data_IF_490430012663
#
_entry.id   IF_490430012663
#
_cell.length_a   1.000
_cell.length_b   1.000
_cell.length_c   1.000
_cell.angle_alpha   90.00
_cell.angle_beta   90.00
_cell.angle_gamma   90.00
#
_symmetry.space_group_name_H-M   'P 1'
#
loop_
_entity.id
_entity.type
_entity.pdbx_description
1 polymer ?
#
# COMPACT_ATOMS: atom_id res chain seq x y z
N UNK A 1 24.87 73.93 10.07
CA UNK A 1 23.27 73.51 11.07
C UNK A 1 22.68 72.81 10.20
N UNK A 2 23.25 71.26 10.13
CA UNK A 2 22.66 70.08 9.48
C UNK A 2 21.47 70.04 10.57
N UNK A 3 20.32 69.63 9.65
CA UNK A 3 18.84 69.04 10.40
C UNK A 3 19.25 67.28 10.30
N UNK A 4 19.01 67.11 11.31
CA UNK A 4 18.86 65.38 11.58
C UNK A 4 17.82 64.34 11.23
N UNK A 5 18.23 63.63 10.71
CA UNK A 5 17.47 62.45 10.06
C UNK A 5 17.81 61.23 10.99
N UNK A 6 16.70 61.36 12.08
CA UNK A 6 16.32 60.51 12.77
C UNK A 6 14.80 59.31 12.40
N UNK A 7 15.36 58.13 12.51
CA UNK A 7 14.46 57.07 12.56
C UNK A 7 13.13 57.01 11.63
N UNK A 8 13.37 56.83 10.41
CA UNK A 8 11.97 56.11 9.43
C UNK A 8 12.08 55.02 10.23
N UNK A 9 10.82 54.28 11.22
CA UNK A 9 11.16 52.48 11.28
C UNK A 9 10.26 52.05 10.34
N UNK A 10 11.00 51.08 9.86
CA UNK A 10 10.57 50.68 8.59
C UNK A 10 10.04 48.99 8.98
N UNK A 11 8.60 49.36 9.61
CA UNK A 11 8.05 47.91 10.64
C UNK A 11 7.87 47.30 9.16
N UNK A 12 8.20 46.44 8.51
CA UNK A 12 7.79 45.21 7.62
C UNK A 12 7.30 44.47 8.67
N UNK A 13 6.05 44.52 8.20
CA UNK A 13 4.97 43.79 8.78
C UNK A 13 4.75 42.53 7.89
N UNK A 14 5.87 42.03 7.79
CA UNK A 14 5.78 40.55 6.84
C UNK A 14 4.93 39.89 7.47
N UNK A 15 3.39 39.60 7.57
CA UNK A 15 2.18 38.64 7.60
C UNK A 15 2.42 38.18 6.15
N UNK A 16 3.52 36.90 6.59
CA UNK A 16 3.48 35.74 5.62
C UNK A 16 2.04 35.03 6.27
N UNK A 17 1.20 35.37 5.19
CA UNK A 17 -0.20 34.26 5.18
C UNK A 17 0.67 32.88 4.56
N UNK A 18 0.45 32.31 5.46
CA UNK A 18 0.69 30.62 5.59
C UNK A 18 -0.03 30.44 4.36
N UNK A 19 0.08 30.06 3.33
CA UNK A 19 -1.09 29.52 2.06
C UNK A 19 -1.05 28.11 2.57
N UNK A 20 -2.70 28.19 3.16
CA UNK A 20 -2.92 26.45 3.70
C UNK A 20 -3.14 25.82 2.56
N UNK A 21 -2.62 25.09 1.97
CA UNK A 21 -2.70 23.74 0.99
C UNK A 21 -3.77 23.06 1.45
N UNK A 22 -4.95 22.40 0.41
CA UNK A 22 -5.59 21.06 1.22
C UNK A 22 -5.18 20.27 0.43
N UNK A 23 -4.98 19.11 0.86
CA UNK A 23 -4.35 17.71 0.84
C UNK A 23 -5.02 16.76 0.77
N UNK A 24 -5.22 15.96 -0.46
CA UNK A 24 -5.51 14.47 -0.41
C UNK A 24 -4.43 13.24 -0.43
N UNK A 25 -4.65 12.47 0.50
CA UNK A 25 -3.41 11.26 0.60
C UNK A 25 -4.52 10.05 0.56
N UNK A 26 -4.21 9.38 -0.45
CA UNK A 26 -4.64 7.85 -0.51
C UNK A 26 -3.70 7.29 0.19
N UNK A 27 -4.21 6.41 0.82
CA UNK A 27 -2.75 5.48 1.89
C UNK A 27 -3.51 3.97 2.37
N UNK A 28 -3.91 3.25 3.61
CA UNK A 28 -3.87 2.75 3.69
C UNK A 28 -3.32 1.26 3.88
N UNK A 29 -1.91 1.76 4.25
CA UNK A 29 -0.41 1.29 4.09
C UNK A 29 0.22 2.09 5.59
N UNK A 30 1.15 1.18 5.72
CA UNK A 30 2.09 2.04 6.91
C UNK A 30 3.18 3.50 6.19
N UNK A 31 3.17 3.82 4.82
CA UNK A 31 3.76 4.71 4.17
C UNK A 31 2.70 5.99 4.40
N UNK A 32 1.31 5.84 4.22
CA UNK A 32 0.25 6.40 4.35
C UNK A 32 0.00 7.16 5.97
N UNK A 33 0.70 6.49 6.88
CA UNK A 33 0.66 6.67 8.15
C UNK A 33 1.81 7.60 8.71
N UNK A 34 2.95 7.34 7.63
CA UNK A 34 3.81 8.05 7.75
C UNK A 34 3.32 9.32 7.49
N UNK A 35 3.00 9.62 6.34
CA UNK A 35 2.64 10.81 5.73
C UNK A 35 1.49 11.81 6.64
N UNK A 36 0.64 10.73 7.33
CA UNK A 36 -0.26 11.32 8.01
C UNK A 36 0.82 12.46 9.96
N UNK A 37 1.63 10.99 9.91
CA UNK A 37 2.22 11.87 11.25
C UNK A 37 2.69 13.10 11.17
N UNK A 38 3.46 13.14 9.75
CA UNK A 38 4.21 14.21 9.23
C UNK A 38 3.58 15.47 8.81
N UNK A 39 2.43 15.79 8.60
CA UNK A 39 1.14 16.71 8.03
C UNK A 39 0.94 17.11 9.73
N UNK A 40 0.29 16.43 10.34
CA UNK A 40 -0.27 16.46 11.81
C UNK A 40 0.98 16.97 12.63
N UNK A 41 2.24 16.62 12.62
CA UNK A 41 3.31 17.13 12.97
C UNK A 41 3.44 19.06 12.90
N UNK A 42 3.03 18.93 11.29
CA UNK A 42 3.07 20.45 10.46
C UNK A 42 2.38 21.47 10.38
N UNK A 43 0.88 20.91 11.04
CA UNK A 43 -0.28 21.39 11.47
C UNK A 43 -0.75 21.70 10.37
N UNK A 44 -0.99 20.44 9.08
CA UNK A 44 -1.32 20.61 7.70
C UNK A 44 -3.01 20.20 7.55
N UNK A 45 -4.08 21.24 7.27
CA UNK A 45 -4.87 20.12 7.12
C UNK A 45 -5.25 19.04 6.02
N UNK A 46 -5.34 17.75 5.96
CA UNK A 46 -5.85 16.65 4.87
C UNK A 46 -7.18 16.11 5.29
N UNK A 47 -7.09 15.21 3.63
CA UNK A 47 -7.59 14.17 3.78
C UNK A 47 -7.48 12.94 3.64
N UNK A 48 -7.55 11.72 4.49
CA UNK A 48 -6.74 10.39 4.25
C UNK A 48 -7.94 9.62 3.40
N UNK A 49 -7.71 9.08 2.47
CA UNK A 49 -8.80 8.35 1.85
C UNK A 49 -7.86 6.90 1.66
N UNK A 50 -9.21 5.93 2.26
CA UNK A 50 -8.32 4.39 2.23
C UNK A 50 -9.78 3.77 1.45
N UNK A 51 -9.23 2.31 0.91
CA UNK A 51 -10.53 1.57 0.16
C UNK A 51 -11.68 1.25 1.26
N UNK A 52 -11.13 1.22 2.45
CA UNK A 52 -12.01 0.18 4.00
C UNK A 52 -11.60 0.84 4.70
N UNK A 53 -12.84 0.88 5.93
CA UNK A 53 -13.10 1.56 7.20
C UNK A 53 -11.94 1.11 8.24
N UNK A 54 -11.33 -0.25 7.89
CA UNK A 54 -10.88 -0.65 8.92
C UNK A 54 -9.86 -0.56 9.49
N UNK A 55 -8.86 0.52 9.35
CA UNK A 55 -7.90 1.15 9.52
C UNK A 55 -7.79 2.18 10.70
N UNK A 56 -7.38 1.60 11.57
CA UNK A 56 -7.41 2.39 13.29
C UNK A 56 -6.51 3.36 13.38
N UNK A 57 -6.19 4.65 12.88
CA UNK A 57 -5.41 5.66 13.18
C UNK A 57 -5.90 7.06 13.39
N UNK A 58 -5.60 7.50 14.22
CA UNK A 58 -5.97 8.65 15.20
C UNK A 58 -4.93 9.80 14.19
N UNK A 59 -5.99 10.82 13.92
CA UNK A 59 -5.69 11.86 12.86
C UNK A 59 -5.58 13.03 14.04
N UNK A 60 -5.02 14.24 13.92
CA UNK A 60 -5.65 15.28 14.51
C UNK A 60 -5.46 16.37 13.47
N UNK A 61 -4.94 16.25 12.51
CA UNK A 61 -5.65 17.27 11.22
C UNK A 61 -6.64 16.63 10.14
N UNK A 62 -6.19 15.31 10.23
CA UNK A 62 -6.83 15.06 9.23
C UNK A 62 -8.00 14.36 9.62
N UNK A 63 -9.20 14.38 7.85
CA UNK A 63 -10.45 13.71 7.65
C UNK A 63 -9.94 12.61 7.17
N UNK A 64 -11.23 11.47 7.40
CA UNK A 64 -11.24 10.16 6.70
C UNK A 64 -12.27 9.96 5.96
N UNK A 65 -11.57 9.64 4.37
CA UNK A 65 -12.66 9.27 3.27
C UNK A 65 -12.61 7.83 3.20
N UNK A 66 -13.64 7.20 3.07
CA UNK A 66 -13.59 5.66 2.90
C UNK A 66 -14.50 5.22 1.66
N UNK A 67 -13.85 4.38 0.67
CA UNK A 67 -14.32 3.94 -0.07
C UNK A 67 -13.55 4.30 -1.13
N UNK A 68 -13.97 3.34 -2.44
CA UNK A 68 -13.18 3.00 -3.98
C UNK A 68 -13.52 4.04 -4.80
N UNK A 69 -12.17 5.58 -5.02
CA UNK A 69 -12.60 6.10 -5.56
C UNK A 69 -12.27 5.55 -7.03
N UNK A 70 -14.33 6.01 -7.87
CA UNK A 70 -13.90 6.14 -9.14
C UNK A 70 -13.09 7.17 -9.92
N UNK A 71 -12.80 7.12 -11.14
CA UNK A 71 -12.49 8.54 -11.46
C UNK A 71 -13.60 9.88 -11.57
N UNK A 72 -14.66 9.26 -11.75
CA UNK A 72 -15.59 10.68 -11.92
C UNK A 72 -15.41 11.13 -10.55
N UNK A 73 -15.96 10.68 -9.15
CA UNK A 73 -15.72 10.41 -7.56
C UNK A 73 -14.38 11.13 -7.37
N UNK A 74 -13.50 10.90 -7.52
CA UNK A 74 -12.11 11.36 -7.84
C UNK A 74 -12.25 12.81 -7.94
N UNK A 75 -12.82 12.92 -9.11
CA UNK A 75 -12.13 14.18 -9.73
C UNK A 75 -13.19 14.91 -9.05
N UNK A 76 -14.61 14.63 -8.57
CA UNK A 76 -15.54 15.53 -7.89
C UNK A 76 -14.76 16.10 -6.58
N UNK A 77 -14.59 15.00 -6.29
CA UNK A 77 -14.00 15.14 -4.67
C UNK A 77 -13.07 16.20 -4.49
N UNK A 78 -12.05 16.19 -5.26
CA UNK A 78 -10.94 16.76 -5.59
C UNK A 78 -11.24 18.60 -5.65
N UNK A 79 -12.04 18.64 -6.57
CA UNK A 79 -12.89 20.02 -6.82
C UNK A 79 -13.62 20.76 -5.85
N UNK A 80 -14.93 19.36 -5.48
CA UNK A 80 -15.36 20.33 -4.10
C UNK A 80 -15.06 20.68 -3.30
N UNK A 81 -13.31 19.74 -2.61
CA UNK A 81 -12.71 19.78 -1.51
C UNK A 81 -11.69 20.59 -1.32
N UNK A 82 -11.56 21.33 -3.16
CA UNK A 82 -10.38 22.35 -3.39
C UNK A 82 -9.05 21.65 -3.22
N UNK A 83 -8.75 20.37 -3.20
CA UNK A 83 -7.63 20.18 -3.08
C UNK A 83 -6.52 20.47 -3.96
N UNK A 84 -5.58 20.80 -3.54
CA UNK A 84 -3.79 21.39 -4.25
C UNK A 84 -3.34 20.60 -4.24
N UNK A 85 -2.92 19.81 -3.99
CA UNK A 85 -1.78 18.73 -3.64
C UNK A 85 -2.56 17.29 -3.53
N UNK A 86 -2.11 15.83 -3.95
CA UNK A 86 -2.33 14.43 -4.28
C UNK A 86 -1.27 14.49 -3.27
N UNK A 87 -1.24 13.17 -2.28
CA UNK A 87 -0.29 12.42 -2.18
C UNK A 87 -0.64 11.07 -2.06
N UNK A 88 -0.04 10.15 -2.82
CA UNK A 88 -0.23 8.83 -3.64
C UNK A 88 0.49 7.99 -2.54
N UNK A 89 0.32 7.22 -1.53
CA UNK A 89 1.59 6.36 -0.65
C UNK A 89 0.25 5.31 -0.14
N UNK A 90 -0.69 5.24 -1.34
CA UNK A 90 -1.38 3.60 -1.23
C UNK A 90 -0.57 2.47 -1.99
N UNK A 91 -0.73 1.38 -1.69
CA UNK A 91 -0.09 0.09 -1.59
C UNK A 91 0.44 -0.17 -3.51
N UNK A 92 1.78 -0.56 -3.51
CA UNK A 92 2.18 -0.56 -4.56
C UNK A 92 1.70 -1.40 -5.63
N UNK A 93 0.66 -2.56 -5.12
CA UNK A 93 0.60 -3.16 -6.10
C UNK A 93 -1.39 -2.66 -6.82
N UNK A 94 -1.74 -1.28 -6.05
CA UNK A 94 -2.75 -0.62 -6.06
C UNK A 94 -2.84 -0.51 -7.49
N UNK A 95 -2.12 -0.86 -8.55
CA UNK A 95 -2.14 0.02 -10.22
C UNK A 95 -3.04 0.44 -10.50
N UNK A 96 -4.89 -0.07 -10.37
CA UNK A 96 -5.87 1.10 -10.95
C UNK A 96 -6.17 2.18 -10.51
N UNK A 97 -5.39 2.42 -8.84
CA UNK A 97 -5.78 3.32 -8.14
C UNK A 97 -4.52 4.17 -8.26
N UNK A 98 -3.50 3.84 -8.67
CA UNK A 98 -2.15 4.52 -8.99
C UNK A 98 -2.38 5.49 -10.29
N UNK A 99 -2.86 4.41 -11.87
CA UNK A 99 -4.19 4.86 -12.94
C UNK A 99 -4.49 5.89 -12.67
N UNK A 100 -5.59 5.65 -11.82
CA UNK A 100 -6.53 6.54 -11.84
C UNK A 100 -5.79 8.14 -10.73
N UNK A 101 -5.40 7.91 -10.69
CA UNK A 101 -4.61 9.35 -9.60
C UNK A 101 -4.08 10.62 -10.62
N UNK A 102 -2.89 9.32 -11.43
CA UNK A 102 -2.38 10.51 -12.84
C UNK A 102 -3.41 10.58 -13.31
N UNK A 103 -4.23 10.19 -13.97
CA UNK A 103 -4.93 10.70 -15.18
C UNK A 103 -5.92 11.46 -14.34
N UNK A 104 -6.36 11.71 -13.32
CA UNK A 104 -7.38 12.83 -12.52
C UNK A 104 -6.13 13.87 -12.29
N UNK A 105 -5.41 13.70 -11.74
CA UNK A 105 -4.26 15.03 -11.34
C UNK A 105 -3.65 15.35 -12.71
N UNK A 106 -3.77 14.69 -13.65
CA UNK A 106 -2.76 15.33 -14.80
C UNK A 106 -4.10 16.19 -15.43
N UNK A 107 -5.57 15.73 -15.95
CA UNK A 107 -6.55 16.58 -15.97
C UNK A 107 -7.11 17.94 -15.45
N UNK A 108 -6.95 18.07 -13.95
CA UNK A 108 -6.88 18.80 -12.66
C UNK A 108 -5.57 20.24 -12.85
N UNK A 109 -4.60 19.64 -13.42
CA UNK A 109 -3.35 20.42 -13.38
C UNK A 109 -2.58 20.38 -11.45
N UNK A 110 -3.30 19.68 -11.02
CA UNK A 110 -2.78 19.42 -9.99
C UNK A 110 -1.79 18.20 -9.65
N UNK A 111 -0.51 18.70 -8.98
CA UNK A 111 1.03 18.28 -8.50
C UNK A 111 0.28 16.82 -7.67
N UNK A 112 0.87 16.13 -7.76
CA UNK A 112 1.18 14.79 -7.14
C UNK A 112 2.59 14.12 -6.43
N UNK A 113 2.65 13.77 -5.30
CA UNK A 113 3.70 13.13 -4.16
C UNK A 113 3.53 11.83 -4.56
N UNK A 114 4.78 10.52 -5.25
CA UNK A 114 4.13 9.53 -4.82
C UNK A 114 5.74 9.09 -3.45
N UNK A 115 4.86 8.61 -2.81
CA UNK A 115 5.66 8.30 -1.73
C UNK A 115 5.50 6.47 -1.45
N UNK A 116 6.41 5.78 -2.03
CA UNK A 116 7.04 4.22 -1.85
C UNK A 116 8.07 3.93 -1.00
N UNK A 117 7.74 2.93 -0.50
CA UNK A 117 8.63 2.05 0.27
C UNK A 117 10.12 1.64 -0.78
N UNK A 118 11.07 2.11 0.69
CA UNK A 118 12.19 1.29 -0.63
C UNK A 118 12.57 -0.03 -0.38
N UNK A 119 13.12 -0.65 -1.36
CA UNK A 119 13.05 -2.43 -1.31
C UNK A 119 14.49 -2.14 -1.04
N UNK A 120 15.30 -3.20 0.13
CA UNK A 120 16.10 -3.44 -0.25
C UNK A 120 16.91 -4.12 -1.29
N UNK A 121 18.07 -3.89 -1.34
CA UNK A 121 18.74 -5.07 -2.69
C UNK A 121 18.79 -6.21 -2.26
N UNK A 122 18.61 -7.20 -3.26
CA UNK A 122 18.31 -8.52 -3.02
C UNK A 122 19.26 -9.24 -3.23
N UNK A 123 19.44 -9.93 -2.06
CA UNK A 123 21.06 -11.09 -2.82
C UNK A 123 20.56 -12.72 -2.74
N UNK A 124 20.96 -13.38 -3.56
CA UNK A 124 20.59 -14.71 -3.43
C UNK A 124 20.01 -15.21 -4.38
N UNK A 125 18.93 -16.05 -4.16
CA UNK A 125 18.29 -17.38 -5.05
C UNK A 125 16.59 -16.96 -5.11
N UNK A 126 16.23 -15.48 -5.13
CA UNK A 126 15.20 -15.11 -5.40
C UNK A 126 14.50 -14.72 -6.63
N UNK A 127 13.86 -15.29 -7.67
CA UNK A 127 13.59 -15.89 -8.91
C UNK A 127 12.60 -14.27 -8.88
N UNK A 128 12.10 -12.95 -9.29
CA UNK A 128 11.16 -12.17 -9.82
C UNK A 128 10.58 -12.26 -10.97
N UNK A 129 9.21 -12.38 -10.79
CA UNK A 129 8.11 -12.72 -11.49
C UNK A 129 7.32 -11.40 -11.74
N UNK A 130 7.44 -10.96 -12.79
CA UNK A 130 6.19 -9.71 -13.11
C UNK A 130 4.53 -9.89 -13.24
N UNK A 131 4.49 -11.32 -13.42
CA UNK A 131 2.95 -12.03 -13.24
C UNK A 131 2.86 -13.13 -12.52
N UNK A 132 1.72 -13.60 -12.23
CA UNK A 132 1.51 -14.78 -11.84
C UNK A 132 1.34 -15.80 -13.17
N UNK A 133 1.41 -15.78 -14.55
CA UNK A 133 1.28 -16.77 -15.20
C UNK A 133 2.83 -16.75 -15.59
N UNK A 134 3.80 -15.78 -15.01
CA UNK A 134 4.89 -16.56 -15.77
C UNK A 134 5.77 -17.20 -14.18
N UNK A 135 4.98 -16.90 -13.19
CA UNK A 135 5.55 -17.45 -11.86
C UNK A 135 5.39 -19.11 -11.75
N UNK A 136 4.09 -19.27 -12.41
CA UNK A 136 3.59 -20.51 -12.89
C UNK A 136 4.23 -21.50 -13.82
N UNK A 137 4.81 -20.68 -14.85
CA UNK A 137 5.47 -21.13 -16.22
C UNK A 137 7.12 -21.55 -14.96
N UNK A 138 7.51 -20.54 -14.44
CA UNK A 138 8.72 -21.07 -13.52
C UNK A 138 8.70 -21.69 -12.47
N UNK A 139 7.40 -21.92 -12.15
CA UNK A 139 7.23 -23.40 -10.77
C UNK A 139 7.11 -24.64 -11.77
N UNK A 140 6.11 -24.70 -12.92
CA UNK A 140 6.15 -25.68 -13.88
C UNK A 140 7.76 -26.20 -14.63
N UNK A 141 8.42 -25.29 -14.89
CA UNK A 141 9.85 -25.80 -15.12
C UNK A 141 10.88 -26.14 -14.10
N UNK A 142 10.25 -26.43 -13.16
CA UNK A 142 11.08 -26.94 -11.97
C UNK A 142 10.73 -28.11 -11.55
N UNK A 143 11.15 -29.38 -10.61
CA UNK A 143 10.06 -30.16 -10.12
C UNK A 143 9.94 -29.74 -8.73
N UNK A 144 8.68 -28.98 -8.68
CA UNK A 144 7.84 -28.42 -7.54
C UNK A 144 7.19 -29.52 -7.19
N UNK A 145 7.22 -30.63 -6.66
CA UNK A 145 5.68 -30.92 -5.96
C UNK A 145 5.12 -30.28 -4.91
N UNK A 146 5.54 -29.57 -4.03
CA UNK A 146 4.91 -28.96 -2.43
C UNK A 146 5.51 -27.47 -2.79
N UNK A 147 4.39 -26.45 -2.60
CA UNK A 147 4.38 -25.02 -2.57
C UNK A 147 3.92 -24.61 -1.76
N UNK A 148 4.73 -23.44 -0.98
CA UNK A 148 4.10 -22.71 0.06
C UNK A 148 4.21 -21.24 -0.37
N UNK A 149 2.96 -20.90 -0.54
CA UNK A 149 2.12 -19.79 -1.04
C UNK A 149 1.78 -18.48 0.38
N UNK A 150 3.08 -17.62 0.63
CA UNK A 150 2.74 -16.70 1.86
C UNK A 150 2.47 -15.38 1.48
N UNK A 151 1.30 -15.21 0.22
CA UNK A 151 0.88 -14.12 -0.47
C UNK A 151 -0.68 -13.87 0.01
N UNK A 152 -1.20 -14.44 0.72
CA UNK A 152 -2.70 -14.37 1.18
C UNK A 152 -3.14 -15.03 0.19
N UNK A 153 -4.52 -14.83 0.80
CA UNK A 153 -6.23 -15.42 0.18
C UNK A 153 -6.47 -15.14 -1.53
N UNK A 154 -5.92 -13.70 -1.80
CA UNK A 154 -6.44 -13.08 -2.84
C UNK A 154 -5.19 -13.08 -4.07
N UNK A 155 -4.66 -14.31 -3.99
CA UNK A 155 -3.71 -15.36 -5.07
C UNK A 155 -4.01 -16.17 -5.35
N UNK A 156 -4.85 -16.97 -4.56
CA UNK A 156 -5.67 -18.15 -4.34
C UNK A 156 -6.59 -18.45 -6.10
N UNK A 157 -7.31 -17.36 -6.24
CA UNK A 157 -8.03 -17.55 -8.14
C UNK A 157 -6.44 -17.47 -8.94
N UNK A 158 -5.93 -16.24 -9.07
CA UNK A 158 -4.72 -16.27 -10.17
C UNK A 158 -3.93 -17.73 -10.10
N UNK A 159 -3.90 -17.95 -9.01
CA UNK A 159 -2.42 -19.67 -8.68
C UNK A 159 -3.38 -20.85 -9.35
N UNK A 160 -4.88 -21.28 -9.44
CA UNK A 160 -5.62 -21.58 -9.37
C UNK A 160 -4.73 -22.87 -10.40
N UNK A 161 -4.27 -22.32 -11.79
CA UNK A 161 -4.33 -23.47 -12.53
C UNK A 161 -2.98 -23.94 -11.84
N UNK A 162 -1.98 -24.10 -11.02
CA UNK A 162 -1.00 -25.04 -10.24
C UNK A 162 -1.65 -25.59 -9.24
N UNK A 163 -2.32 -24.58 -8.43
CA UNK A 163 -2.62 -25.50 -7.27
C UNK A 163 -3.32 -26.93 -7.79
N UNK A 164 -4.09 -26.64 -8.58
CA UNK A 164 -4.85 -27.64 -8.84
C UNK A 164 -4.09 -29.25 -9.24
N UNK A 165 -3.00 -29.01 -9.57
CA UNK A 165 -2.03 -30.23 -10.16
C UNK A 165 -0.89 -30.25 -9.24
N UNK A 166 -0.20 -29.72 -8.26
CA UNK A 166 0.32 -29.55 -7.47
C UNK A 166 -0.36 -29.70 -6.03
N UNK A 167 0.38 -30.24 -5.22
CA UNK A 167 0.38 -29.95 -3.35
C UNK A 167 0.76 -29.03 -3.46
N UNK A 168 0.09 -27.47 -2.23
CA UNK A 168 0.47 -26.30 -2.65
C UNK A 168 -0.11 -25.85 -1.07
N UNK A 169 0.27 -25.13 -0.35
CA UNK A 169 0.27 -24.53 0.80
C UNK A 169 -0.30 -22.95 0.98
N UNK A 170 -1.21 -22.46 1.35
CA UNK A 170 -1.24 -20.88 1.45
C UNK A 170 -1.28 -20.65 3.03
N UNK A 171 -0.69 -19.27 3.32
CA UNK A 171 -0.93 -19.05 4.02
C UNK A 171 -2.18 -17.70 4.18
N UNK A 172 -2.91 -17.55 5.02
CA UNK A 172 -3.84 -16.18 4.89
C UNK A 172 -4.16 -15.90 6.34
N UNK A 173 -4.60 -14.86 6.18
CA UNK A 173 -5.37 -14.31 7.41
C UNK A 173 -6.17 -14.55 8.10
N UNK A 174 -6.78 -14.86 9.40
CA UNK A 174 -7.32 -15.40 9.98
C UNK A 174 -8.73 -14.65 10.22
N UNK A 175 -9.49 -14.55 9.27
CA UNK A 175 -10.88 -13.40 9.15
C UNK A 175 -11.88 -14.15 8.11
N UNK A 176 -12.72 -13.84 8.40
CA UNK A 176 -14.40 -14.52 7.56
C UNK A 176 -14.13 -13.80 6.37
N UNK A 177 -13.59 -13.23 6.12
CA UNK A 177 -13.43 -12.59 4.65
C UNK A 177 -12.54 -13.54 3.91
N UNK A 178 -12.04 -13.60 4.42
CA UNK A 178 -10.48 -14.94 3.87
C UNK A 178 -10.59 -15.99 3.85
N UNK A 179 -11.99 -16.88 4.93
CA UNK A 179 -12.53 -18.03 4.86
C UNK A 179 -13.41 -17.87 3.54
N UNK A 180 -14.21 -17.29 3.56
CA UNK A 180 -15.37 -17.30 2.64
C UNK A 180 -14.65 -16.96 1.25
N UNK A 181 -13.88 -16.38 0.61
CA UNK A 181 -12.86 -16.43 -0.17
C UNK A 181 -12.33 -17.23 -0.65
N UNK A 182 -11.42 -17.93 0.16
CA UNK A 182 -10.87 -19.77 0.01
C UNK A 182 -11.76 -20.51 -0.27
N UNK A 183 -12.76 -20.46 0.57
CA UNK A 183 -14.12 -21.40 -0.21
C UNK A 183 -14.67 -21.11 -1.93
N UNK A 184 -14.72 -19.76 -2.11
CA UNK A 184 -15.38 -19.49 -2.73
C UNK A 184 -14.51 -19.53 -4.17
N UNK A 185 -13.20 -19.80 -3.94
CA UNK A 185 -12.12 -20.22 -4.90
C UNK A 185 -12.19 -21.64 -4.60
N UNK A 186 -12.27 -22.78 -3.82
CA UNK A 186 -12.59 -24.06 -3.98
C UNK A 186 -11.35 -24.59 -3.79
N UNK A 187 -10.37 -23.60 -2.64
CA UNK A 187 -9.51 -24.23 -1.97
C UNK A 187 -9.20 -25.15 -0.88
N UNK A 188 -8.79 -26.58 -1.01
CA UNK A 188 -9.04 -27.48 0.51
C UNK A 188 -8.30 -26.71 1.48
N UNK A 189 -9.49 -26.65 2.69
CA UNK A 189 -8.94 -25.82 3.78
C UNK A 189 -8.14 -26.61 4.71
N UNK A 190 -7.65 -27.76 4.34
CA UNK A 190 -6.69 -28.95 5.20
C UNK A 190 -5.18 -28.26 4.62
N UNK A 191 -4.94 -27.60 3.28
CA UNK A 191 -4.26 -26.64 3.10
C UNK A 191 -4.12 -25.59 3.14
N UNK A 192 -4.66 -24.81 3.79
CA UNK A 192 -4.97 -23.54 4.35
C UNK A 192 -4.09 -23.47 6.01
N UNK A 193 -3.34 -22.40 6.04
CA UNK A 193 -2.38 -21.84 7.25
C UNK A 193 -2.62 -20.54 7.71
N UNK A 194 -2.75 -20.37 8.83
CA UNK A 194 -3.21 -19.21 9.02
C UNK A 194 -1.81 -18.32 9.52
N UNK A 195 -1.48 -17.14 9.76
CA UNK A 195 -0.97 -15.98 9.87
C UNK A 195 -0.63 -16.07 10.94
N UNK A 196 0.63 -16.45 12.14
CA UNK A 196 0.79 -16.15 13.03
C UNK A 196 2.70 -15.69 12.66
N UNK A 197 2.25 -14.29 13.90
CA UNK A 197 4.08 -13.49 13.49
C UNK A 197 4.62 -14.48 14.46
N UNK A 198 5.98 -15.03 14.35
CA UNK A 198 7.30 -15.04 14.32
C UNK A 198 7.23 -17.05 13.98
N UNK A 199 6.65 -17.19 13.43
CA UNK A 199 5.96 -18.56 13.01
C UNK A 199 6.33 -19.48 11.14
N UNK A 200 6.87 -18.42 11.04
CA UNK A 200 7.90 -19.44 9.74
C UNK A 200 8.38 -20.32 9.94
N UNK A 201 9.65 -20.48 10.94
CA UNK A 201 10.38 -21.54 10.64
C UNK A 201 9.15 -22.57 10.82
N UNK A 202 8.66 -22.83 11.62
CA UNK A 202 7.36 -23.39 12.22
C UNK A 202 7.12 -24.36 10.85
N UNK A 203 6.45 -23.41 10.24
CA UNK A 203 6.10 -23.53 9.01
C UNK A 203 6.64 -24.13 7.74
N UNK A 204 7.51 -23.91 8.12
CA UNK A 204 9.04 -24.10 6.97
C UNK A 204 8.85 -25.86 7.43
N UNK A 205 9.14 -26.03 8.52
CA UNK A 205 9.72 -27.68 9.31
C UNK A 205 8.12 -27.92 8.76
N UNK A 206 7.35 -27.83 9.11
CA UNK A 206 6.08 -28.68 8.93
C UNK A 206 5.39 -28.85 7.31
N UNK A 207 5.97 -28.13 6.38
CA UNK A 207 5.34 -28.08 5.21
C UNK A 207 6.79 -28.80 4.19
N UNK A 208 7.53 -28.58 4.52
CA UNK A 208 9.12 -28.90 3.55
C UNK A 208 8.93 -28.61 2.14
N UNK A 209 8.78 -27.45 1.89
CA UNK A 209 8.19 -26.48 0.66
C UNK A 209 9.53 -27.21 -0.38
N UNK A 210 9.11 -27.52 -1.49
CA UNK A 210 10.25 -27.44 -3.01
C UNK A 210 10.31 -25.89 -2.99
N UNK A 211 9.20 -25.03 -3.31
CA UNK A 211 9.45 -23.82 -4.22
C UNK A 211 8.51 -22.90 -2.82
N UNK A 212 8.80 -21.82 -2.62
CA UNK A 212 8.24 -20.44 -1.79
C UNK A 212 7.90 -19.33 -2.46
N UNK A 213 6.18 -19.18 -2.33
CA UNK A 213 6.65 -17.96 -2.81
C UNK A 213 6.19 -16.15 -1.92
N UNK A 214 6.50 -15.31 -2.16
CA UNK A 214 5.74 -14.58 -1.86
C UNK A 214 5.50 -13.22 -2.43
N UNK A 215 4.86 -12.32 -1.48
CA UNK A 215 4.87 -10.98 -2.70
C UNK A 215 6.11 -9.84 -1.87
N UNK A 216 6.59 -8.81 -2.42
CA UNK A 216 7.44 -7.87 -2.36
C UNK A 216 6.16 -6.94 -1.50
N UNK A 217 6.36 -7.16 -0.02
CA UNK A 217 5.40 -6.29 0.28
C UNK A 217 5.92 -5.00 1.53
N UNK A 218 7.55 -5.17 1.42
CA UNK A 218 7.85 -3.87 1.96
C UNK A 218 7.94 -4.72 3.80
N UNK A 219 8.52 -3.91 4.27
CA UNK A 219 9.14 -4.01 6.21
C UNK A 219 7.68 -4.07 6.70
N UNK A 220 5.93 -3.68 6.43
CA UNK A 220 5.13 -4.02 7.11
C UNK A 220 4.57 -5.54 6.54
N UNK A 221 4.92 -6.05 5.67
CA UNK A 221 4.09 -7.58 4.67
C UNK A 221 5.24 -8.33 5.73
N UNK A 222 6.62 -8.41 6.43
CA UNK A 222 7.73 -9.29 6.55
C UNK A 222 8.34 -9.59 5.37
N UNK A 223 8.55 -9.01 4.46
CA UNK A 223 8.97 -9.59 3.46
C UNK A 223 10.49 -9.69 3.55
N UNK A 224 11.33 -9.67 4.30
CA UNK A 224 12.56 -9.62 4.71
C UNK A 224 13.02 -10.94 5.42
N UNK A 225 11.92 -11.17 6.49
CA UNK A 225 12.25 -11.94 7.04
C UNK A 225 11.52 -13.31 6.42
N UNK A 226 11.19 -13.31 5.20
CA UNK A 226 10.42 -14.54 4.51
C UNK A 226 11.80 -15.07 3.16
N UNK A 227 12.71 -14.39 2.89
CA UNK A 227 13.61 -14.49 2.08
C UNK A 227 15.03 -14.77 2.73
#
# INVERSE_FOLDING_TARGET
MCPDLRDQDLTLSSKQQAITIMILIFGGTTEGRIVCGVLDESGKDYYYSTKGAFQELEMVHGKRVSGAMTHEVMRQFITEQEIQLVIDAAHPFAAVLHKTIGEVTAELGIPVIRYERRYSERTGQVIECASYQEMIEKLEAQPCRRLLALTGVNTLVPLKPFWEKHESFFRILDRDDSREKAEAAGFPFSHIRYFHEGEDQALFDEIQPDAVITKESGESGFFEEKI
#
